data_IF_752186152399
#
_entry.id   IF_752186152399
#
_cell.length_a   1.000
_cell.length_b   1.000
_cell.length_c   1.000
_cell.angle_alpha   90.00
_cell.angle_beta   90.00
_cell.angle_gamma   90.00
#
_symmetry.space_group_name_H-M   'P 1'
#
loop_
_entity.id
_entity.type
_entity.pdbx_description
1 polymer ?
#
# COMPACT_ATOMS: atom_id res chain seq x y z
N UNK A 1 -109.35 91.53 -4.52
CA UNK A 1 -110.33 91.78 -4.12
C UNK A 1 -110.14 92.32 -2.24
N UNK A 2 -110.91 93.45 -1.78
CA UNK A 2 -110.54 93.44 0.21
C UNK A 2 -110.95 92.23 0.89
N UNK A 3 -110.23 92.07 2.01
CA UNK A 3 -110.05 92.28 3.47
C UNK A 3 -111.64 91.19 4.05
N UNK A 4 -110.51 90.17 4.93
CA UNK A 4 -111.25 89.38 6.55
C UNK A 4 -111.85 90.78 7.01
N UNK A 5 -112.96 90.57 8.28
CA UNK A 5 -112.67 89.21 9.39
C UNK A 5 -113.66 88.56 9.88
N UNK A 6 -113.58 87.73 11.37
CA UNK A 6 -112.84 88.16 12.37
C UNK A 6 -113.26 87.28 13.74
N UNK A 7 -112.21 86.59 14.60
CA UNK A 7 -112.23 86.21 15.72
C UNK A 7 -113.62 85.17 16.01
N UNK A 8 -113.21 84.31 17.05
CA UNK A 8 -112.33 83.95 18.58
C UNK A 8 -112.53 82.82 19.00
N UNK A 9 -110.87 83.03 19.88
CA UNK A 9 -110.73 82.09 20.98
C UNK A 9 -111.92 81.56 22.44
N UNK A 10 -111.66 80.56 23.66
CA UNK A 10 -109.98 80.43 23.91
C UNK A 10 -109.74 79.14 25.04
N UNK A 11 -108.60 79.12 25.42
CA UNK A 11 -108.48 77.95 26.34
C UNK A 11 -108.29 76.87 27.08
N UNK A 12 -107.61 75.48 27.47
CA UNK A 12 -106.53 75.79 29.00
C UNK A 12 -105.10 74.78 28.71
N UNK A 13 -104.43 75.49 29.19
CA UNK A 13 -103.07 74.80 29.91
C UNK A 13 -102.69 73.44 30.28
N UNK A 14 -101.54 72.68 30.00
CA UNK A 14 -100.85 71.56 31.02
C UNK A 14 -98.93 71.66 30.66
N UNK A 15 -98.12 71.62 31.67
CA UNK A 15 -96.77 71.47 31.50
C UNK A 15 -95.79 70.77 31.94
N UNK A 16 -94.83 71.09 30.94
CA UNK A 16 -93.12 70.53 31.13
C UNK A 16 -92.34 69.33 30.72
N UNK A 17 -91.81 69.14 30.02
CA UNK A 17 -90.65 68.54 29.87
C UNK A 17 -90.25 67.07 30.31
N UNK A 18 -89.03 66.20 30.17
CA UNK A 18 -87.79 67.17 28.58
C UNK A 18 -87.35 65.66 28.13
N UNK A 19 -86.98 65.62 27.06
CA UNK A 19 -85.99 65.20 26.23
C UNK A 19 -84.74 65.43 24.95
N UNK A 20 -83.47 65.08 25.35
CA UNK A 20 -82.14 65.73 24.56
C UNK A 20 -81.70 65.09 23.19
N UNK A 21 -81.14 66.23 22.40
CA UNK A 21 -80.19 65.68 21.45
C UNK A 21 -80.64 64.83 20.71
N UNK A 22 -80.28 64.77 19.38
CA UNK A 22 -80.03 63.86 18.20
C UNK A 22 -78.64 64.42 17.38
N UNK A 23 -77.36 63.88 17.87
CA UNK A 23 -76.59 64.08 17.07
C UNK A 23 -76.37 63.78 15.48
N UNK A 24 -75.92 64.17 14.73
CA UNK A 24 -75.46 63.80 13.34
C UNK A 24 -73.92 63.47 13.61
N UNK A 25 -73.65 62.12 13.49
CA UNK A 25 -72.16 61.59 13.66
C UNK A 25 -72.35 60.40 13.46
N UNK A 26 -72.44 59.99 12.08
CA UNK A 26 -72.44 58.90 11.03
C UNK A 26 -71.54 58.34 9.97
N UNK A 27 -71.68 59.87 9.18
CA UNK A 27 -70.75 59.66 8.20
C UNK A 27 -69.24 59.51 8.22
N UNK A 28 -68.51 59.96 9.02
CA UNK A 28 -67.36 60.39 9.11
C UNK A 28 -66.72 59.06 9.48
N UNK A 29 -67.21 58.19 10.82
CA UNK A 29 -66.95 56.78 11.05
C UNK A 29 -66.73 55.70 9.58
N UNK A 30 -67.93 55.73 9.10
CA UNK A 30 -67.77 55.13 8.05
C UNK A 30 -66.94 54.50 7.01
N UNK A 31 -66.46 56.18 6.83
CA UNK A 31 -65.15 56.45 6.01
C UNK A 31 -64.05 55.98 6.60
N UNK A 32 -63.43 56.73 7.82
CA UNK A 32 -62.70 55.84 8.54
C UNK A 32 -62.76 54.57 8.57
N UNK A 33 -63.70 53.52 8.40
CA UNK A 33 -63.55 52.29 8.61
C UNK A 33 -63.50 51.48 7.11
N UNK A 34 -63.70 52.24 6.16
CA UNK A 34 -63.69 51.78 5.11
C UNK A 34 -61.62 52.23 4.35
N UNK A 35 -61.24 53.23 5.12
CA UNK A 35 -59.93 53.37 4.68
C UNK A 35 -58.83 52.45 6.09
N UNK A 36 -59.45 51.60 6.85
CA UNK A 36 -58.56 50.95 7.63
C UNK A 36 -58.53 49.03 7.14
N UNK A 37 -60.26 49.24 6.45
CA UNK A 37 -60.21 47.64 6.04
C UNK A 37 -59.17 47.72 4.81
N UNK A 38 -59.46 49.33 3.66
CA UNK A 38 -58.80 48.80 2.71
C UNK A 38 -57.42 48.71 2.39
N UNK A 39 -56.23 48.98 3.76
CA UNK A 39 -55.43 49.20 4.53
C UNK A 39 -54.97 47.45 4.74
N UNK A 40 -56.07 46.83 5.93
CA UNK A 40 -55.53 45.46 6.05
C UNK A 40 -55.75 44.44 5.08
N UNK A 41 -56.64 44.93 3.89
CA UNK A 41 -56.80 44.10 2.97
C UNK A 41 -55.29 44.32 1.96
N UNK A 42 -55.39 45.28 1.88
CA UNK A 42 -53.40 45.52 1.18
C UNK A 42 -52.94 44.89 1.90
N UNK A 43 -52.41 44.68 3.11
CA UNK A 43 -51.46 44.10 3.78
C UNK A 43 -51.78 42.43 4.32
N UNK A 44 -52.97 42.33 4.02
CA UNK A 44 -53.23 40.51 3.84
C UNK A 44 -52.95 39.73 2.54
N UNK A 45 -53.27 40.68 1.26
CA UNK A 45 -52.98 40.36 0.05
C UNK A 45 -51.36 40.64 -0.08
N UNK A 46 -50.07 41.07 0.23
CA UNK A 46 -49.01 41.37 0.46
C UNK A 46 -48.31 40.30 0.83
N UNK A 47 -48.98 39.93 2.40
CA UNK A 47 -48.49 38.74 3.43
C UNK A 47 -48.58 37.49 2.07
N UNK A 48 -50.22 37.19 1.95
CA UNK A 48 -50.43 36.12 1.23
C UNK A 48 -49.67 35.88 -0.10
N UNK A 49 -49.46 37.10 -0.71
CA UNK A 49 -47.70 36.66 -1.84
C UNK A 49 -46.96 36.07 -1.42
N UNK A 50 -46.08 36.87 -0.36
CA UNK A 50 -45.06 36.63 -0.02
C UNK A 50 -45.48 34.96 0.66
N UNK A 51 -46.11 34.47 0.89
CA UNK A 51 -46.10 33.30 1.83
C UNK A 51 -46.47 32.62 0.58
N UNK A 52 -46.94 33.13 -0.35
CA UNK A 52 -47.21 31.80 -1.97
C UNK A 52 -45.09 32.08 -2.76
N UNK A 53 -45.00 32.91 -3.12
CA UNK A 53 -43.58 32.80 -3.14
C UNK A 53 -42.49 32.56 -2.49
N UNK A 54 -42.86 32.05 -1.16
CA UNK A 54 -42.13 31.51 -0.15
C UNK A 54 -42.20 30.10 -0.54
N UNK A 55 -43.54 29.53 -0.53
CA UNK A 55 -44.01 28.11 -0.72
C UNK A 55 -42.92 27.61 -2.30
N UNK A 56 -43.25 28.50 -3.08
CA UNK A 56 -42.95 28.30 -4.23
C UNK A 56 -41.60 27.92 -4.36
N UNK A 57 -40.55 28.97 -3.45
CA UNK A 57 -38.77 28.85 -3.54
C UNK A 57 -38.78 27.52 -2.78
N UNK A 58 -39.90 26.99 -1.52
CA UNK A 58 -39.48 26.15 -1.18
C UNK A 58 -39.94 24.58 -1.26
N UNK A 59 -40.62 24.40 -2.66
CA UNK A 59 -40.89 23.65 -3.47
C UNK A 59 -40.40 22.85 -4.44
N UNK A 60 -39.89 24.48 -5.28
CA UNK A 60 -39.31 24.54 -6.65
C UNK A 60 -37.82 24.47 -7.04
N UNK A 61 -37.01 25.01 -5.66
CA UNK A 61 -35.64 26.20 -5.87
C UNK A 61 -34.89 25.14 -4.57
N UNK A 62 -35.68 24.73 -3.33
CA UNK A 62 -34.92 24.60 -2.63
C UNK A 62 -34.15 23.28 -2.74
N UNK A 63 -35.13 21.79 -3.47
CA UNK A 63 -34.92 20.47 -3.63
C UNK A 63 -33.52 20.62 -4.64
N UNK A 64 -33.35 21.52 -5.35
CA UNK A 64 -32.86 21.66 -6.74
C UNK A 64 -31.16 22.33 -6.29
N UNK A 65 -31.47 23.22 -5.42
CA UNK A 65 -30.25 23.28 -4.60
C UNK A 65 -29.74 22.66 -3.73
N UNK A 66 -30.49 22.04 -2.88
CA UNK A 66 -29.76 20.88 -2.33
C UNK A 66 -28.95 19.68 -3.05
N UNK A 67 -29.81 19.43 -4.32
CA UNK A 67 -29.51 18.40 -4.86
C UNK A 67 -27.41 18.45 -5.59
N UNK A 68 -27.85 20.08 -6.02
CA UNK A 68 -26.45 20.42 -6.61
C UNK A 68 -25.02 20.73 -5.19
N UNK A 69 -25.82 20.92 -3.90
CA UNK A 69 -24.86 20.97 -3.14
C UNK A 69 -24.45 20.00 -2.47
N UNK A 70 -25.41 18.79 -2.49
CA UNK A 70 -24.51 17.56 -2.38
C UNK A 70 -24.14 16.93 -3.42
N UNK A 71 -24.21 16.98 -4.47
CA UNK A 71 -23.70 16.71 -5.89
C UNK A 71 -21.58 17.01 -6.04
N UNK A 72 -22.21 18.53 -5.09
CA UNK A 72 -20.83 19.02 -5.05
C UNK A 72 -19.79 18.24 -4.19
N UNK A 73 -20.47 18.14 -3.18
CA UNK A 73 -20.00 17.70 -1.54
C UNK A 73 -19.57 16.31 -2.03
N UNK A 74 -20.64 15.11 -2.46
CA UNK A 74 -19.81 14.04 -3.00
C UNK A 74 -18.95 14.10 -3.92
N UNK A 75 -18.36 15.04 -4.76
CA UNK A 75 -17.21 14.87 -5.80
C UNK A 75 -15.85 15.34 -4.77
N UNK A 76 -16.51 16.33 -4.16
CA UNK A 76 -15.14 16.82 -2.96
C UNK A 76 -14.49 15.70 -2.13
N UNK A 77 -15.81 14.96 -1.17
CA UNK A 77 -15.60 13.71 -0.38
C UNK A 77 -14.88 12.88 -1.22
N UNK A 78 -15.19 12.46 -2.35
CA UNK A 78 -14.52 11.40 -2.82
C UNK A 78 -12.88 11.82 -3.77
N UNK A 79 -12.60 13.25 -3.97
CA UNK A 79 -11.22 13.58 -3.90
C UNK A 79 -10.75 13.42 -2.75
N UNK A 80 -10.92 14.00 -1.63
CA UNK A 80 -10.55 14.25 -0.54
C UNK A 80 -9.92 12.22 -0.18
N UNK A 81 -11.25 11.81 -0.31
CA UNK A 81 -10.76 10.03 -0.15
C UNK A 81 -9.92 9.48 -1.03
N UNK A 82 -10.04 9.94 -2.51
CA UNK A 82 -9.32 9.61 -3.37
C UNK A 82 -7.55 10.02 -3.25
N UNK A 83 -7.23 10.70 -2.05
CA UNK A 83 -5.90 11.13 -2.27
C UNK A 83 -5.22 9.74 -0.69
N UNK A 84 -6.23 9.47 -0.51
CA UNK A 84 -5.83 8.30 0.76
C UNK A 84 -4.32 7.31 0.21
N UNK A 85 -4.62 6.61 -0.78
CA UNK A 85 -3.40 5.41 -1.60
C UNK A 85 -2.15 6.26 -1.86
N UNK A 86 -2.10 7.64 -2.11
CA UNK A 86 -0.63 8.76 -2.31
C UNK A 86 -0.48 8.74 -1.46
N UNK A 87 -1.28 9.17 -0.30
CA UNK A 87 -0.65 9.59 1.21
C UNK A 87 -0.34 8.28 2.29
N UNK A 88 -0.71 7.41 2.07
CA UNK A 88 0.08 5.58 2.48
C UNK A 88 1.24 5.57 1.49
N UNK A 89 1.22 5.91 0.19
CA UNK A 89 3.14 5.28 -0.55
C UNK A 89 3.83 6.70 0.04
N UNK A 90 3.30 8.03 0.36
CA UNK A 90 4.26 8.79 0.82
C UNK A 90 4.89 8.66 2.33
N UNK A 91 4.11 7.71 3.25
CA UNK A 91 4.69 7.13 4.71
C UNK A 91 5.65 5.90 4.29
N UNK A 92 5.24 5.24 2.79
CA UNK A 92 6.59 3.83 2.70
C UNK A 92 7.16 4.51 1.93
N UNK A 93 7.62 5.55 1.13
CA UNK A 93 8.30 5.84 0.48
C UNK A 93 9.47 6.65 1.67
N UNK A 94 8.86 7.29 2.36
CA UNK A 94 9.45 7.89 3.76
C UNK A 94 10.33 7.24 4.20
N UNK A 95 9.74 5.46 4.78
CA UNK A 95 9.96 4.52 5.54
C UNK A 95 10.30 4.91 6.86
N UNK A 96 9.47 6.04 7.70
CA UNK A 96 9.69 6.48 8.82
C UNK A 96 8.19 6.34 9.71
N UNK A 97 8.49 5.51 10.64
CA UNK A 97 7.08 5.06 11.55
C UNK A 97 7.23 6.52 12.53
N UNK A 98 7.68 7.80 12.30
CA UNK A 98 7.41 9.04 13.04
C UNK A 98 6.42 9.96 12.21
N UNK A 99 6.21 9.65 11.09
CA UNK A 99 5.84 10.30 10.19
C UNK A 99 4.35 10.45 10.22
N UNK A 100 3.46 11.61 10.56
CA UNK A 100 1.81 11.37 10.75
C UNK A 100 1.53 11.82 9.22
N UNK A 101 0.34 11.23 8.75
CA UNK A 101 0.09 11.63 7.36
C UNK A 101 -1.52 11.87 7.96
N UNK A 102 -2.32 13.42 7.22
CA UNK A 102 -3.31 13.57 8.21
C UNK A 102 -4.35 14.06 6.54
N UNK A 103 -5.41 13.16 6.59
CA UNK A 103 -6.29 13.63 5.23
C UNK A 103 -7.55 14.05 6.27
N UNK A 104 -7.59 15.13 5.84
CA UNK A 104 -9.19 16.05 5.77
C UNK A 104 -10.17 15.47 4.94
N UNK A 105 -11.32 15.33 5.36
CA UNK A 105 -12.22 14.53 4.44
C UNK A 105 -13.55 15.03 5.14
N UNK A 106 -14.59 15.52 3.75
CA UNK A 106 -15.71 16.58 4.39
C UNK A 106 -16.75 15.15 4.46
N UNK A 107 -16.88 14.82 5.73
CA UNK A 107 -17.99 13.80 5.97
C UNK A 107 -19.43 14.14 5.78
N UNK A 108 -20.36 15.24 5.66
CA UNK A 108 -21.50 16.20 4.79
C UNK A 108 -21.21 17.36 4.42
N UNK A 109 -21.82 18.01 3.65
CA UNK A 109 -21.80 19.11 3.17
C UNK A 109 -23.44 19.65 2.52
N UNK A 110 -24.07 20.51 1.78
CA UNK A 110 -25.25 20.90 1.57
C UNK A 110 -25.26 22.07 1.63
N UNK A 111 -24.90 23.38 2.76
CA UNK A 111 -25.05 24.05 3.28
C UNK A 111 -25.72 25.17 1.99
N UNK A 112 -27.17 25.41 2.27
CA UNK A 112 -27.56 25.55 0.71
C UNK A 112 -27.80 27.69 1.52
N UNK A 113 -27.54 28.63 0.98
CA UNK A 113 -27.93 30.17 1.55
C UNK A 113 -29.11 30.32 2.09
N UNK A 114 -28.97 31.24 2.92
CA UNK A 114 -30.03 31.97 3.85
C UNK A 114 -31.81 31.33 4.08
N UNK A 115 -31.97 30.57 3.33
CA UNK A 115 -33.51 29.60 4.21
C UNK A 115 -33.25 28.49 5.00
N UNK A 116 -32.66 27.51 4.88
CA UNK A 116 -32.54 26.25 5.75
C UNK A 116 -31.35 25.52 5.77
N UNK A 117 -30.53 25.06 6.40
CA UNK A 117 -29.09 24.20 6.90
C UNK A 117 -29.48 22.65 6.49
N UNK A 118 -29.94 22.15 5.20
CA UNK A 118 -29.97 21.30 5.40
C UNK A 118 -28.59 20.27 4.62
N UNK A 119 -27.93 20.18 6.12
CA UNK A 119 -26.80 19.13 6.11
C UNK A 119 -26.93 18.09 5.41
N UNK A 120 -26.47 17.43 4.62
CA UNK A 120 -26.23 15.92 4.42
C UNK A 120 -25.00 15.54 5.56
N UNK A 121 -25.32 14.29 5.48
CA UNK A 121 -24.52 13.38 6.64
C UNK A 121 -23.48 12.52 6.34
N UNK A 122 -22.77 11.78 6.18
CA UNK A 122 -21.72 10.43 6.10
C UNK A 122 -21.31 9.82 7.28
N UNK A 123 -21.12 8.87 6.76
CA UNK A 123 -19.77 8.15 7.77
C UNK A 123 -18.55 7.58 6.98
N UNK A 124 -17.29 7.59 7.79
CA UNK A 124 -15.65 7.36 7.29
C UNK A 124 -15.57 6.15 8.23
N UNK A 125 -15.38 4.90 7.99
CA UNK A 125 -14.63 3.75 8.76
C UNK A 125 -13.85 3.26 8.28
N UNK A 126 -12.92 2.52 9.55
CA UNK A 126 -12.56 1.02 8.93
C UNK A 126 -12.54 -0.42 9.18
N UNK A 127 -13.37 -0.75 8.40
CA UNK A 127 -13.90 -2.55 8.72
C UNK A 127 -12.78 -3.55 8.68
N UNK A 128 -11.99 -3.89 9.59
CA UNK A 128 -10.69 -4.59 9.55
C UNK A 128 -11.38 -6.60 9.13
N UNK A 129 -12.85 -6.45 8.91
CA UNK A 129 -12.97 -8.28 8.80
C UNK A 129 -14.04 -8.09 7.67
N UNK A 130 -14.06 -6.86 6.63
CA UNK A 130 -14.10 -7.17 5.52
C UNK A 130 -13.48 -6.66 4.57
N UNK A 131 -13.48 -7.19 3.59
CA UNK A 131 -12.69 -7.29 1.96
C UNK A 131 -11.23 -7.53 1.97
N UNK A 132 -11.15 -8.68 2.35
CA UNK A 132 -9.90 -9.38 2.70
C UNK A 132 -8.87 -9.32 1.18
N UNK A 133 -7.91 -8.99 1.04
CA UNK A 133 -7.09 -9.41 0.08
C UNK A 133 -5.86 -10.45 0.36
N UNK A 134 -6.02 -11.56 -0.05
CA UNK A 134 -5.12 -12.70 0.50
C UNK A 134 -4.34 -12.87 -0.93
N UNK A 135 -3.12 -13.05 -0.66
CA UNK A 135 -1.97 -13.74 -1.52
C UNK A 135 -1.12 -14.85 -0.76
N UNK A 136 -1.38 -15.82 -1.68
CA UNK A 136 -0.74 -17.00 -1.45
C UNK A 136 -0.01 -17.26 -2.66
N UNK A 137 1.24 -18.25 -2.12
CA UNK A 137 2.27 -18.82 -3.62
C UNK A 137 2.93 -19.98 -2.37
N UNK A 138 3.77 -20.78 -3.17
CA UNK A 138 4.33 -21.62 -3.24
C UNK A 138 5.63 -21.26 -3.71
N UNK A 139 6.89 -20.48 -2.69
CA UNK A 139 7.80 -19.79 -3.16
C UNK A 139 9.51 -19.96 -2.67
N UNK A 140 10.39 -20.18 -3.43
CA UNK A 140 11.40 -20.60 -2.88
C UNK A 140 11.73 -19.63 -2.10
N UNK A 141 12.42 -19.56 -0.56
CA UNK A 141 13.08 -18.75 0.21
C UNK A 141 14.44 -18.83 0.19
N UNK A 142 15.08 -18.26 0.26
CA UNK A 142 16.84 -18.33 0.62
C UNK A 142 16.83 -18.09 2.37
N UNK A 143 17.65 -18.86 3.28
CA UNK A 143 17.81 -19.15 4.14
C UNK A 143 19.53 -18.71 4.23
N UNK A 144 20.32 -17.66 4.60
CA UNK A 144 21.75 -17.85 4.47
C UNK A 144 21.83 -17.83 5.99
N UNK A 145 22.78 -19.11 6.16
CA UNK A 145 23.39 -19.38 7.15
C UNK A 145 24.87 -19.57 7.77
N UNK A 146 25.32 -18.64 8.34
CA UNK A 146 26.66 -19.31 8.76
C UNK A 146 27.08 -20.44 9.00
N UNK A 147 27.83 -21.13 8.64
CA UNK A 147 28.37 -22.70 9.22
C UNK A 147 29.16 -22.45 9.95
N UNK A 148 29.68 -23.37 10.93
CA UNK A 148 31.06 -23.44 11.89
C UNK A 148 32.07 -23.69 11.71
N UNK A 149 32.99 -23.45 11.59
CA UNK A 149 34.55 -23.37 11.28
C UNK A 149 34.83 -25.04 10.50
N UNK A 150 34.31 -24.85 9.44
CA UNK A 150 34.95 -26.22 8.52
C UNK A 150 36.80 -26.78 8.53
N UNK A 151 36.71 -27.82 9.12
CA UNK A 151 38.38 -27.83 8.98
C UNK A 151 38.62 -29.25 8.51
N UNK A 152 39.70 -29.62 7.58
CA UNK A 152 40.04 -30.68 7.47
C UNK A 152 41.09 -31.03 7.04
N UNK A 153 41.99 -32.29 6.54
CA UNK A 153 43.37 -32.54 5.72
C UNK A 153 42.65 -32.36 4.42
N UNK A 154 43.47 -32.09 3.72
CA UNK A 154 43.52 -31.66 2.06
C UNK A 154 44.48 -33.28 1.45
N UNK A 155 43.06 -34.43 1.23
CA UNK A 155 43.57 -35.76 0.58
C UNK A 155 43.70 -35.95 -1.10
N UNK A 156 44.09 -36.72 -1.58
CA UNK A 156 43.48 -36.50 -2.75
C UNK A 156 42.47 -37.58 -3.48
N UNK A 157 41.43 -37.14 -2.56
CA UNK A 157 40.12 -37.33 -3.10
C UNK A 157 39.61 -36.13 -3.50
N UNK A 158 40.42 -34.38 -3.10
CA UNK A 158 39.99 -33.76 -2.62
C UNK A 158 38.92 -33.10 -1.57
N UNK A 159 38.32 -31.86 -1.22
CA UNK A 159 37.55 -31.45 -0.54
C UNK A 159 36.67 -30.70 -1.46
N UNK A 160 35.52 -31.03 -1.20
CA UNK A 160 33.98 -30.44 -1.93
C UNK A 160 33.26 -29.56 -0.79
N UNK A 161 32.85 -28.37 -1.20
CA UNK A 161 31.98 -27.68 -0.37
C UNK A 161 31.18 -26.85 -1.37
N UNK A 162 29.46 -27.31 -1.05
CA UNK A 162 28.53 -26.87 -2.08
C UNK A 162 27.75 -25.72 -1.71
N UNK A 163 26.88 -25.46 -1.85
CA UNK A 163 26.00 -23.82 -1.47
C UNK A 163 27.13 -22.58 -1.03
N UNK A 164 27.85 -22.18 -1.28
CA UNK A 164 28.81 -21.00 -0.77
C UNK A 164 28.06 -20.07 -1.22
N UNK A 165 27.39 -19.07 -0.13
CA UNK A 165 26.79 -17.76 -0.56
C UNK A 165 28.55 -16.85 -0.40
N UNK A 166 29.04 -16.67 0.90
CA UNK A 166 29.77 -15.67 1.10
C UNK A 166 30.88 -16.78 2.03
N UNK A 167 32.22 -16.28 1.84
CA UNK A 167 33.40 -16.53 2.99
C UNK A 167 33.90 -15.87 4.31
N UNK A 168 33.32 -15.79 5.14
CA UNK A 168 33.76 -14.67 6.61
C UNK A 168 35.55 -15.13 6.72
N UNK A 169 35.96 -16.30 6.10
CA UNK A 169 37.37 -17.09 6.69
C UNK A 169 37.75 -17.97 5.91
N UNK A 170 39.11 -18.22 5.40
CA UNK A 170 39.78 -19.33 4.57
C UNK A 170 40.91 -19.14 5.12
N UNK A 171 41.62 -20.35 5.26
CA UNK A 171 43.03 -20.48 5.78
C UNK A 171 43.29 -21.55 5.36
N UNK A 172 44.45 -21.75 4.24
CA UNK A 172 45.55 -22.87 4.12
C UNK A 172 46.17 -22.62 5.02
N UNK A 173 46.72 -23.74 5.48
CA UNK A 173 47.67 -24.58 6.65
C UNK A 173 48.21 -25.40 6.06
N UNK A 174 49.81 -25.28 5.49
CA UNK A 174 50.63 -26.06 5.43
C UNK A 174 51.62 -26.63 6.46
N UNK A 175 51.85 -27.54 6.19
CA UNK A 175 52.90 -28.16 7.78
C UNK A 175 54.11 -28.82 6.85
N UNK A 176 55.17 -28.35 7.35
CA UNK A 176 56.17 -28.56 6.85
C UNK A 176 57.11 -30.37 6.79
N UNK A 177 56.24 -31.15 7.63
CA UNK A 177 56.50 -32.37 8.13
C UNK A 177 56.34 -33.77 6.33
N UNK A 178 56.11 -33.46 5.66
CA UNK A 178 56.25 -34.31 4.50
C UNK A 178 57.11 -33.53 3.20
N UNK A 179 57.93 -34.34 2.27
CA UNK A 179 58.69 -33.53 1.51
C UNK A 179 58.18 -33.86 0.27
N UNK A 180 57.02 -34.25 0.35
CA UNK A 180 55.73 -34.73 -1.34
C UNK A 180 55.62 -32.75 -1.74
N UNK A 181 55.20 -31.97 -0.96
CA UNK A 181 54.63 -30.87 -1.36
C UNK A 181 55.69 -29.79 -1.87
N UNK A 182 56.56 -29.24 -0.50
CA UNK A 182 57.93 -28.34 -0.36
C UNK A 182 59.29 -28.97 -0.98
N UNK A 183 59.65 -28.70 -2.06
CA UNK A 183 60.76 -29.03 -3.25
C UNK A 183 60.40 -29.73 -4.09
N UNK A 184 59.14 -30.60 -3.44
CA UNK A 184 59.19 -31.85 -4.54
C UNK A 184 58.04 -31.39 -5.98
N UNK A 185 57.60 -30.40 -5.95
CA UNK A 185 57.08 -29.52 -6.85
C UNK A 185 55.41 -29.48 -6.87
N UNK A 186 54.69 -29.69 -5.71
CA UNK A 186 53.69 -29.63 -5.18
C UNK A 186 53.00 -28.68 -5.72
N UNK A 187 51.33 -28.67 -5.92
CA UNK A 187 50.44 -28.12 -6.42
C UNK A 187 49.41 -27.95 -5.91
N UNK A 188 48.34 -27.06 -4.59
CA UNK A 188 47.09 -27.30 -4.30
C UNK A 188 46.40 -26.21 -5.57
N UNK A 189 44.92 -26.59 -5.81
CA UNK A 189 44.25 -25.73 -6.36
C UNK A 189 42.74 -25.23 -5.86
N UNK A 190 42.43 -24.13 -5.54
CA UNK A 190 41.00 -24.04 -5.68
C UNK A 190 40.63 -23.10 -6.41
N UNK A 191 39.22 -24.64 -7.00
CA UNK A 191 38.41 -23.85 -8.12
C UNK A 191 36.98 -23.79 -7.63
N UNK A 192 36.38 -22.89 -8.29
CA UNK A 192 35.17 -22.57 -8.29
C UNK A 192 34.35 -23.31 -9.33
N UNK A 193 32.86 -23.12 -8.83
CA UNK A 193 31.99 -23.69 -10.06
C UNK A 193 30.93 -23.54 -9.74
N UNK A 194 30.16 -22.24 -10.37
CA UNK A 194 28.76 -21.85 -10.70
C UNK A 194 27.82 -23.08 -10.62
N UNK A 195 26.49 -22.80 -9.93
CA UNK A 195 25.89 -24.01 -10.38
C UNK A 195 25.08 -24.27 -11.67
N UNK A 196 25.20 -23.15 -12.16
CA UNK A 196 25.03 -23.74 -13.86
C UNK A 196 26.12 -24.48 -14.44
N UNK A 197 26.53 -25.37 -14.31
CA UNK A 197 27.07 -26.45 -14.92
C UNK A 197 28.21 -26.24 -15.90
N UNK A 198 28.41 -25.27 -16.14
CA UNK A 198 29.25 -24.62 -17.49
C UNK A 198 30.19 -23.88 -16.88
N UNK A 199 31.53 -23.76 -17.65
CA UNK A 199 32.88 -23.07 -16.85
C UNK A 199 33.54 -23.32 -16.09
N UNK A 200 34.66 -23.01 -15.64
CA UNK A 200 35.71 -23.49 -14.53
C UNK A 200 35.58 -21.70 -13.89
N UNK A 201 35.07 -21.74 -13.04
CA UNK A 201 34.50 -20.38 -12.50
C UNK A 201 35.99 -19.80 -11.44
N UNK A 202 37.34 -19.51 -12.25
CA UNK A 202 38.25 -18.93 -11.41
C UNK A 202 38.97 -19.38 -10.56
N UNK A 203 39.75 -18.99 -9.41
CA UNK A 203 40.64 -20.15 -8.69
C UNK A 203 41.80 -19.30 -8.31
N UNK A 204 42.30 -20.27 -7.24
CA UNK A 204 43.76 -20.12 -6.42
C UNK A 204 44.21 -21.12 -6.86
N UNK A 205 45.97 -21.43 -7.47
CA UNK A 205 46.63 -22.32 -7.49
C UNK A 205 47.92 -21.49 -6.17
N UNK A 206 48.02 -22.66 -5.43
CA UNK A 206 49.27 -22.34 -4.56
C UNK A 206 50.62 -23.62 -4.91
N UNK A 207 51.06 -23.03 -5.22
CA UNK A 207 52.78 -23.87 -5.42
C UNK A 207 53.93 -23.90 -5.85
N UNK A 208 55.00 -24.73 -5.82
CA UNK A 208 55.99 -24.77 -5.20
C UNK A 208 57.01 -25.72 -6.56
N UNK A 209 58.28 -24.84 -6.87
CA UNK A 209 59.22 -25.17 -8.14
C UNK A 209 59.43 -26.63 -7.17
N UNK A 210 59.87 -27.62 -8.30
CA UNK A 210 60.88 -28.73 -7.56
C UNK A 210 62.12 -28.21 -7.37
N UNK A 211 62.49 -28.76 -6.73
CA UNK A 211 64.24 -28.45 -6.06
C UNK A 211 64.48 -27.05 -5.50
N UNK A 212 62.91 -26.52 -4.83
CA UNK A 212 62.92 -24.92 -3.90
C UNK A 212 61.46 -25.32 -2.59
N UNK A 213 61.77 -24.51 -1.99
CA UNK A 213 61.10 -24.64 -0.72
C UNK A 213 60.55 -23.08 -1.00
N UNK A 214 60.12 -22.25 -2.00
CA UNK A 214 59.30 -21.39 -1.95
C UNK A 214 57.87 -21.26 -2.51
N UNK A 215 56.77 -21.16 -1.95
CA UNK A 215 55.58 -21.19 -2.05
C UNK A 215 55.14 -19.31 -3.20
N UNK A 216 54.73 -20.09 -4.18
CA UNK A 216 53.82 -19.14 -4.80
C UNK A 216 52.41 -19.45 -4.76
N UNK A 217 51.46 -18.18 -5.01
CA UNK A 217 50.27 -17.89 -5.35
C UNK A 217 49.91 -17.50 -6.60
N UNK A 218 48.61 -17.96 -7.02
CA UNK A 218 48.41 -17.50 -8.82
C UNK A 218 46.52 -17.13 -8.11
N UNK A 219 46.21 -16.38 -8.97
CA UNK A 219 44.42 -16.56 -8.91
C UNK A 219 44.10 -15.76 -10.16
N UNK A 220 43.31 -16.01 -10.33
CA UNK A 220 42.33 -16.16 -11.87
C UNK A 220 40.97 -15.87 -11.38
N UNK A 221 39.91 -14.85 -12.41
CA UNK A 221 38.85 -14.94 -12.58
C UNK A 221 38.00 -16.04 -13.08
N UNK A 222 36.69 -15.96 -13.60
CA UNK A 222 35.84 -17.32 -14.55
C UNK A 222 36.15 -17.29 -16.05
N UNK A 223 36.52 -15.88 -16.56
CA UNK A 223 37.20 -15.40 -18.25
C UNK A 223 38.57 -16.25 -18.10
N UNK A 224 39.06 -16.86 -16.55
CA UNK A 224 40.80 -17.60 -16.64
C UNK A 224 42.04 -16.49 -16.87
N UNK A 225 41.32 -15.12 -16.35
CA UNK A 225 42.51 -14.08 -16.74
C UNK A 225 43.04 -13.64 -15.33
N UNK A 226 44.52 -13.62 -14.86
CA UNK A 226 45.56 -13.99 -14.20
C UNK A 226 44.82 -12.80 -13.39
N UNK A 227 44.31 -12.35 -11.74
CA UNK A 227 44.61 -11.15 -11.60
C UNK A 227 45.36 -11.05 -10.81
N UNK A 228 46.24 -12.33 -10.66
CA UNK A 228 47.46 -12.06 -9.92
C UNK A 228 48.14 -13.63 -10.70
N UNK A 229 48.96 -13.25 -11.62
CA UNK A 229 49.97 -14.56 -12.15
C UNK A 229 50.70 -14.98 -10.94
N UNK A 230 52.01 -14.57 -10.69
CA UNK A 230 52.59 -14.91 -9.20
C UNK A 230 52.86 -13.97 -8.45
N UNK A 231 52.89 -14.35 -7.40
CA UNK A 231 53.58 -13.73 -6.20
C UNK A 231 54.06 -14.61 -5.28
N UNK A 232 55.16 -14.50 -4.62
CA UNK A 232 55.92 -15.07 -3.20
C UNK A 232 55.07 -15.21 -1.96
N UNK A 233 54.98 -16.14 -1.50
CA UNK A 233 54.18 -16.06 0.00
C UNK A 233 55.38 -16.30 0.86
N UNK A 234 56.45 -17.36 0.48
CA UNK A 234 58.30 -16.91 0.85
C UNK A 234 58.88 -17.19 0.32
N UNK A 235 60.14 -16.79 0.29
CA UNK A 235 61.42 -17.01 -0.59
C UNK A 235 62.57 -17.68 -0.01
N UNK A 236 62.31 -18.85 0.07
CA UNK A 236 63.15 -19.69 0.73
C UNK A 236 64.19 -19.90 -0.40
N UNK A 237 65.95 -19.58 -0.20
CA UNK A 237 66.97 -19.80 -1.35
C UNK A 237 67.94 -20.95 -0.72
N UNK A 238 67.52 -21.40 0.48
CA UNK A 238 68.28 -22.76 0.65
C UNK A 238 67.84 -24.08 0.37
N UNK A 239 68.68 -24.36 0.38
CA UNK A 239 68.42 -26.16 -0.02
C UNK A 239 68.76 -27.55 1.28
N UNK A 240 68.91 -26.38 2.66
CA UNK A 240 69.38 -27.04 3.83
C UNK A 240 68.59 -28.02 4.86
N UNK A 241 67.12 -28.28 4.41
CA UNK A 241 65.99 -29.02 4.64
C UNK A 241 65.35 -28.14 6.27
N UNK A 242 65.70 -26.84 6.37
CA UNK A 242 65.72 -26.30 7.35
C UNK A 242 64.48 -25.16 7.09
N UNK A 243 63.74 -25.40 5.62
CA UNK A 243 62.59 -24.73 5.82
C UNK A 243 61.74 -23.85 6.92
N UNK A 244 61.51 -22.62 6.95
CA UNK A 244 60.70 -21.99 7.70
C UNK A 244 59.37 -22.65 8.18
N UNK A 245 58.91 -23.36 9.47
CA UNK A 245 57.80 -24.26 9.41
C UNK A 245 56.36 -23.81 9.40
N UNK A 246 55.29 -24.90 9.27
CA UNK A 246 53.99 -23.92 9.20
C UNK A 246 53.68 -22.72 8.56
N UNK A 247 52.89 -22.53 6.93
CA UNK A 247 52.64 -21.82 6.40
C UNK A 247 51.10 -21.60 6.99
N UNK A 248 50.90 -20.91 7.37
CA UNK A 248 48.90 -20.00 7.88
C UNK A 248 49.25 -19.25 6.36
N UNK A 249 48.02 -19.58 5.52
CA UNK A 249 47.37 -18.67 3.91
C UNK A 249 46.26 -17.86 4.44
N UNK A 250 46.41 -16.78 4.69
CA UNK A 250 44.78 -15.89 4.86
C UNK A 250 44.78 -15.91 3.06
N UNK A 251 43.83 -16.58 2.82
CA UNK A 251 42.79 -16.39 1.26
C UNK A 251 42.52 -15.47 1.27
N UNK A 252 41.46 -14.87 2.42
CA UNK A 252 41.16 -13.46 2.10
C UNK A 252 41.75 -11.97 1.88
N UNK A 253 43.23 -12.38 2.11
CA UNK A 253 43.81 -11.13 2.66
C UNK A 253 44.11 -10.37 1.14
N UNK A 254 43.77 -9.11 0.83
CA UNK A 254 43.50 -8.61 -0.05
C UNK A 254 44.85 -8.61 -1.31
N UNK A 255 45.80 -8.74 -0.47
CA UNK A 255 47.39 -8.80 -0.99
C UNK A 255 47.46 -10.34 -2.35
N UNK A 256 46.55 -11.11 -2.05
CA UNK A 256 46.52 -12.32 -3.18
C UNK A 256 45.08 -12.23 -4.17
N UNK A 257 44.69 -11.09 -4.20
CA UNK A 257 43.68 -10.85 -4.86
C UNK A 257 42.10 -11.66 -5.13
N UNK A 258 42.34 -12.67 -4.05
CA UNK A 258 41.39 -14.16 -4.25
C UNK A 258 39.96 -13.48 -3.64
N UNK A 259 40.02 -12.47 -2.51
CA UNK A 259 38.43 -11.32 -2.42
C UNK A 259 37.65 -10.67 -3.84
N UNK A 260 38.90 -10.42 -4.96
CA UNK A 260 38.07 -10.12 -5.81
C UNK A 260 37.77 -11.29 -6.86
N UNK A 261 37.83 -12.44 -7.06
CA UNK A 261 37.68 -13.26 -7.37
C UNK A 261 35.93 -13.79 -6.81
N UNK A 262 36.21 -13.46 -5.52
CA UNK A 262 34.94 -13.90 -4.65
C UNK A 262 33.80 -12.83 -5.07
N UNK A 263 34.07 -11.63 -5.16
CA UNK A 263 33.24 -10.35 -5.38
C UNK A 263 32.52 -10.47 -6.87
N UNK A 264 33.05 -11.33 -7.58
CA UNK A 264 32.91 -11.40 -9.22
C UNK A 264 32.07 -12.90 -9.34
N UNK A 265 31.85 -13.73 -8.20
CA UNK A 265 31.48 -14.72 -8.79
C UNK A 265 29.99 -14.61 -8.36
N UNK A 266 28.98 -15.55 -9.00
CA UNK A 266 27.67 -16.03 -8.78
C UNK A 266 27.18 -16.81 -7.48
N UNK A 267 26.91 -15.78 -7.05
CA UNK A 267 25.59 -16.51 -5.58
C UNK A 267 24.48 -17.80 -6.10
N UNK A 268 24.20 -18.82 -5.82
CA UNK A 268 25.54 -19.66 -4.69
C UNK A 268 26.41 -20.23 -5.91
N UNK A 269 27.77 -20.29 -5.23
CA UNK A 269 28.74 -21.42 -5.76
C UNK A 269 29.39 -22.71 -5.59
N UNK A 270 29.91 -23.09 -5.90
CA UNK A 270 30.60 -24.56 -5.17
C UNK A 270 32.02 -24.15 -5.11
N UNK A 271 33.23 -24.69 -4.30
CA UNK A 271 34.27 -24.51 -4.17
C UNK A 271 34.78 -26.31 -3.87
N UNK A 272 35.95 -26.23 -4.54
CA UNK A 272 37.12 -27.89 -4.65
C UNK A 272 38.29 -27.34 -4.18
N UNK A 273 38.90 -28.14 -3.69
CA UNK A 273 39.97 -28.01 -3.04
C UNK A 273 40.88 -29.38 -3.11
N UNK A 274 41.63 -29.25 -4.47
CA UNK A 274 42.44 -30.29 -5.00
C UNK A 274 44.13 -30.42 -4.38
N UNK A 275 44.95 -31.26 -4.40
CA UNK A 275 46.38 -31.13 -4.07
C UNK A 275 46.52 -31.87 -5.05
N UNK A 276 47.71 -31.60 -5.48
CA UNK A 276 48.16 -32.87 -6.77
C UNK A 276 49.11 -33.77 -6.31
N UNK A 277 49.35 -34.10 -4.60
CA UNK A 277 50.14 -35.16 -4.28
C UNK A 277 49.54 -34.85 -3.03
N UNK A 278 49.37 -35.68 -1.95
CA UNK A 278 49.30 -36.26 -0.45
C UNK A 278 50.15 -35.81 -0.09
N UNK A 279 49.55 -34.40 0.59
CA UNK A 279 50.59 -33.45 1.53
C UNK A 279 49.68 -33.11 3.05
N UNK A 280 50.24 -32.92 3.64
CA UNK A 280 50.20 -32.65 5.23
C UNK A 280 49.30 -30.60 4.93
N UNK A 281 48.53 -30.68 3.95
CA UNK A 281 47.58 -29.59 4.33
C UNK A 281 46.30 -29.21 4.82
N UNK A 282 46.28 -28.90 5.53
CA UNK A 282 44.94 -28.77 6.20
C UNK A 282 44.00 -27.13 6.06
N UNK A 283 42.87 -27.29 5.70
CA UNK A 283 42.22 -26.08 5.82
C UNK A 283 41.22 -25.47 6.63
N UNK A 284 41.26 -24.53 7.08
CA UNK A 284 39.73 -24.16 7.88
C UNK A 284 39.13 -22.83 7.17
N UNK A 285 37.66 -22.89 7.07
CA UNK A 285 36.97 -22.12 6.39
C UNK A 285 35.54 -21.76 7.08
N UNK A 286 35.28 -20.53 7.25
CA UNK A 286 34.13 -20.41 7.37
C UNK A 286 33.37 -19.27 6.48
N UNK A 287 32.31 -19.90 5.92
CA UNK A 287 31.24 -19.42 4.99
C UNK A 287 29.62 -19.85 5.67
N UNK A 288 29.11 -18.71 4.70
CA UNK A 288 27.61 -18.62 4.83
C UNK A 288 27.11 -19.66 3.75
N UNK A 289 26.38 -20.60 4.02
CA UNK A 289 25.55 -21.33 3.25
C UNK A 289 24.04 -20.82 2.97
N UNK A 290 24.34 -21.22 1.53
CA UNK A 290 23.13 -20.56 0.91
C UNK A 290 22.02 -21.79 0.39
N UNK A 291 20.91 -22.07 1.49
CA UNK A 291 20.19 -23.13 1.47
C UNK A 291 18.69 -22.91 1.10
N UNK A 292 18.44 -22.77 -0.50
CA UNK A 292 17.02 -22.62 -1.05
C UNK A 292 15.95 -23.82 -0.64
N UNK A 293 15.12 -23.21 0.25
CA UNK A 293 14.05 -24.43 0.22
C UNK A 293 12.74 -23.79 -0.20
N UNK A 294 11.98 -24.60 -0.32
CA UNK A 294 10.34 -24.43 -1.13
C UNK A 294 9.40 -23.99 0.26
N UNK A 295 8.89 -23.24 0.43
CA UNK A 295 7.77 -22.47 1.17
C UNK A 295 6.88 -22.39 1.07
N UNK A 296 5.28 -22.55 1.76
CA UNK A 296 4.15 -22.14 1.35
C UNK A 296 3.74 -20.74 1.29
N UNK A 297 3.77 -19.65 0.92
CA UNK A 297 3.62 -18.07 1.69
C UNK A 297 2.15 -18.14 1.73
N UNK A 298 1.68 -17.19 2.76
CA UNK A 298 0.20 -16.72 2.49
C UNK A 298 0.25 -15.81 3.63
N UNK A 299 -0.50 -14.80 3.20
CA UNK A 299 -0.66 -13.47 3.86
C UNK A 299 -1.85 -12.93 3.05
N UNK A 300 -2.72 -12.07 4.17
CA UNK A 300 -4.02 -11.34 3.86
C UNK A 300 -3.60 -10.06 4.43
N UNK A 301 -3.95 -8.83 3.80
CA UNK A 301 -4.22 -7.16 4.49
C UNK A 301 -5.69 -7.32 4.24
N UNK A 302 -5.89 -6.77 5.50
CA UNK A 302 -6.92 -6.09 5.96
C UNK A 302 -7.18 -4.37 6.43
N UNK A 303 -8.23 -4.22 6.28
CA UNK A 303 -8.62 -2.95 6.93
C UNK A 303 -9.20 -1.93 5.95
N UNK A 304 -10.25 -2.31 5.09
CA UNK A 304 -11.04 -2.00 4.21
C UNK A 304 -11.29 -0.05 4.73
N UNK A 305 -11.10 0.71 3.92
CA UNK A 305 -11.77 2.59 4.45
C UNK A 305 -13.12 2.12 3.70
N UNK A 306 -13.96 2.32 4.38
CA UNK A 306 -15.21 2.61 3.46
C UNK A 306 -15.89 3.97 4.12
N UNK A 307 -16.48 4.82 2.85
CA UNK A 307 -17.34 6.13 3.18
C UNK A 307 -18.77 6.15 2.85
N UNK A 308 -19.69 6.24 3.60
CA UNK A 308 -20.83 6.39 2.87
C UNK A 308 -21.39 7.65 3.00
N UNK A 309 -22.29 8.18 2.01
CA UNK A 309 -22.67 9.23 1.90
C UNK A 309 -24.45 8.58 2.95
N UNK A 310 -24.74 9.94 3.25
CA UNK A 310 -26.85 9.77 3.33
C UNK A 310 -26.94 11.17 3.26
N UNK A 311 -27.16 11.75 1.87
CA UNK A 311 -27.91 12.40 0.78
C UNK A 311 -29.54 12.22 1.00
N UNK A 312 -29.67 13.31 0.93
CA UNK A 312 -31.00 13.47 0.91
C UNK A 312 -32.20 14.05 -0.41
N UNK A 313 -31.47 14.41 -1.38
CA UNK A 313 -31.77 14.55 -2.95
C UNK A 313 -31.03 14.13 -3.64
N UNK A 314 -29.41 14.20 -3.94
CA UNK A 314 -28.92 13.52 -4.55
C UNK A 314 -28.35 11.71 -3.84
N UNK A 315 -27.69 11.35 -5.17
CA UNK A 315 -27.68 9.68 -4.85
C UNK A 315 -26.72 9.43 -3.76
N UNK A 316 -26.91 8.80 -3.01
CA UNK A 316 -25.67 7.89 -2.28
C UNK A 316 -24.79 6.99 -2.23
N UNK A 317 -23.61 7.36 -2.14
CA UNK A 317 -23.02 7.11 -3.06
C UNK A 317 -21.54 6.37 -1.90
N UNK A 318 -20.94 4.93 -2.45
CA UNK A 318 -19.95 4.32 -1.13
C UNK A 318 -18.64 4.51 -1.88
N UNK A 319 -17.73 5.05 -0.74
CA UNK A 319 -16.73 4.97 -1.47
C UNK A 319 -15.73 3.52 -0.90
N UNK A 320 -14.64 3.42 -1.79
CA UNK A 320 -14.09 1.80 -0.72
C UNK A 320 -12.99 1.83 -1.49
N UNK A 321 -11.86 2.09 -0.21
CA UNK A 321 -10.60 1.67 -0.15
C UNK A 321 -10.25 0.17 0.00
N UNK A 322 -9.62 -0.62 -0.99
CA UNK A 322 -8.95 -1.64 -0.32
C UNK A 322 -7.58 -2.29 -1.21
N UNK A 323 -6.56 -2.61 -0.43
CA UNK A 323 -4.99 -2.43 -0.68
C UNK A 323 -4.35 -1.89 -1.71
N UNK A 324 -4.82 -0.44 -1.50
CA UNK A 324 -4.54 0.65 -2.71
C UNK A 324 -5.42 1.05 -3.41
N UNK A 325 -6.13 0.16 -4.01
CA UNK A 325 -7.44 0.70 -5.07
C UNK A 325 -8.59 1.57 -4.73
N UNK A 326 -8.79 2.59 -4.88
CA UNK A 326 -10.08 3.28 -4.42
C UNK A 326 -10.89 3.03 -5.84
N UNK A 327 -12.45 2.40 -5.15
CA UNK A 327 -13.62 2.70 -5.96
C UNK A 327 -14.67 3.52 -5.37
N UNK A 328 -15.53 3.72 -6.69
CA UNK A 328 -16.61 4.52 -6.58
C UNK A 328 -18.21 3.28 -6.84
N UNK A 329 -18.61 3.11 -5.73
CA UNK A 329 -20.08 2.72 -5.68
C UNK A 329 -20.99 3.27 -5.92
N UNK A 330 -22.30 2.91 -6.94
CA UNK A 330 -23.61 3.55 -6.97
C UNK A 330 -24.38 2.57 -7.22
N UNK A 331 -25.24 1.85 -6.47
CA UNK A 331 -25.73 0.82 -6.62
C UNK A 331 -26.50 0.70 -7.69
N UNK A 332 -26.45 -0.22 -8.53
CA UNK A 332 -26.17 -1.37 -8.41
C UNK A 332 -24.51 -1.42 -8.78
N UNK A 333 -23.57 -0.41 -9.38
CA UNK A 333 -22.42 -0.38 -10.09
C UNK A 333 -21.23 -0.10 -9.27
N UNK A 334 -20.45 -1.01 -9.17
CA UNK A 334 -19.04 0.00 -8.46
C UNK A 334 -18.30 0.03 -9.97
N UNK A 335 -16.77 1.18 -9.74
CA UNK A 335 -15.81 0.97 -10.64
C UNK A 335 -14.64 1.51 -10.24
N UNK A 336 -13.45 0.95 -10.09
CA UNK A 336 -12.24 1.47 -10.14
C UNK A 336 -11.51 2.50 -10.32
N UNK A 337 -11.43 3.69 -9.59
CA UNK A 337 -11.03 4.99 -9.89
C UNK A 337 -9.29 5.12 -9.51
N UNK A 338 -8.91 4.67 -8.45
CA UNK A 338 -7.55 4.68 -8.46
C UNK A 338 -6.98 3.44 -7.88
N UNK A 339 -6.27 3.18 -9.26
CA UNK A 339 -5.31 1.87 -9.29
C UNK A 339 -4.50 1.43 -8.12
N UNK A 340 -4.31 0.14 -7.92
CA UNK A 340 -2.84 -0.32 -6.78
C UNK A 340 -1.61 0.09 -7.16
N UNK A 341 -1.01 0.13 -6.28
CA UNK A 341 0.39 -0.64 -6.79
C UNK A 341 0.93 -1.49 -6.81
N UNK A 342 0.55 -2.42 -7.62
CA UNK A 342 0.56 -3.74 -7.91
C UNK A 342 1.37 -3.28 -9.28
N UNK A 343 2.63 -4.00 -9.68
CA UNK A 343 3.93 -3.95 -10.54
C UNK A 343 3.56 -5.67 -11.27
N UNK A 344 3.56 -6.04 -12.37
CA UNK A 344 3.99 -7.04 -13.07
C UNK A 344 4.70 -7.19 -14.51
N UNK A 345 6.09 -6.93 -14.32
CA UNK A 345 7.18 -6.65 -15.46
C UNK A 345 8.14 -7.64 -15.70
N UNK A 346 8.53 -7.84 -17.11
CA UNK A 346 9.19 -8.55 -17.39
C UNK A 346 10.79 -7.92 -17.40
N UNK A 347 11.40 -9.25 -16.53
CA UNK A 347 13.01 -8.91 -16.33
C UNK A 347 13.74 -9.09 -17.25
N UNK A 348 15.26 -9.08 -17.49
CA UNK A 348 16.33 -9.18 -18.04
C UNK A 348 16.73 -10.61 -18.58
N UNK A 349 16.38 -11.45 -16.80
CA UNK A 349 16.53 -13.24 -16.76
C UNK A 349 16.07 -13.76 -16.92
N UNK A 350 14.85 -13.43 -18.19
CA UNK A 350 13.29 -14.28 -18.57
C UNK A 350 12.61 -14.55 -17.70
N UNK A 351 12.29 -14.17 -16.47
CA UNK A 351 11.39 -14.27 -15.79
C UNK A 351 10.71 -12.52 -15.48
N UNK A 352 9.28 -12.56 -14.61
CA UNK A 352 8.32 -11.67 -14.60
C UNK A 352 8.52 -11.04 -12.64
N UNK A 353 8.59 -10.35 -12.85
CA UNK A 353 8.72 -9.74 -11.33
C UNK A 353 7.67 -8.95 -11.44
N UNK A 354 6.84 -9.73 -10.01
CA UNK A 354 5.54 -9.49 -9.95
C UNK A 354 5.39 -8.92 -8.16
N UNK A 355 5.78 -7.16 -8.24
CA UNK A 355 5.42 -6.65 -7.39
C UNK A 355 3.90 -6.27 -6.42
N UNK A 356 3.92 -6.87 -5.37
CA UNK A 356 2.62 -6.85 -4.34
C UNK A 356 2.83 -5.97 -3.01
N UNK A 357 2.14 -5.02 -3.19
CA UNK A 357 2.04 -4.15 -1.55
C UNK A 357 0.67 -4.39 -0.71
N UNK A 358 1.27 -5.43 0.26
CA UNK A 358 0.22 -6.27 0.96
C UNK A 358 -0.10 -5.17 2.34
N UNK A 359 -1.10 -4.01 2.07
CA UNK A 359 -1.60 -3.00 3.18
C UNK A 359 -2.64 -2.79 3.82
N UNK A 360 -2.08 -3.37 5.10
CA UNK A 360 -2.91 -3.05 6.47
C UNK A 360 -3.23 -2.13 6.85
N UNK A 361 -4.36 -2.19 7.18
CA UNK A 361 -4.80 -0.83 7.88
C UNK A 361 -5.74 -0.92 8.96
N UNK A 362 -4.88 -1.04 10.51
CA UNK A 362 -5.03 -1.02 11.38
C UNK A 362 -6.48 0.01 12.11
N UNK A 363 -7.01 -0.19 13.43
CA UNK A 363 -7.57 0.93 14.39
C UNK A 363 -7.12 1.02 15.26
N UNK A 364 -5.80 0.01 15.53
CA UNK A 364 -5.66 -0.34 17.18
C UNK A 364 -6.64 -0.73 17.99
N UNK A 365 -6.06 -1.51 19.33
CA UNK A 365 -6.65 -2.41 20.04
C UNK A 365 -8.33 -1.27 20.47
N UNK A 366 -8.31 -0.25 20.43
CA UNK A 366 -9.13 0.49 21.53
C UNK A 366 -9.74 1.67 20.91
N UNK A 367 -9.86 2.10 19.40
CA UNK A 367 -10.18 3.36 18.85
C UNK A 367 -11.53 2.63 17.96
N UNK A 368 -12.15 4.08 18.05
CA UNK A 368 -13.45 4.20 17.15
C UNK A 368 -13.28 3.52 15.73
N UNK A 369 -14.00 2.61 15.09
CA UNK A 369 -13.47 2.09 13.81
C UNK A 369 -14.23 2.94 12.78
N UNK A 370 -15.30 4.02 13.20
CA UNK A 370 -16.24 4.56 12.81
C UNK A 370 -16.15 5.61 13.50
N UNK A 371 -16.52 6.99 12.14
CA UNK A 371 -16.80 8.16 12.37
C UNK A 371 -18.05 8.68 11.61
N UNK A 372 -19.33 9.08 12.32
CA UNK A 372 -20.23 10.31 11.37
C UNK A 372 -20.44 11.23 11.62
N UNK A 373 -20.75 12.20 11.10
CA UNK A 373 -20.92 13.22 11.20
C UNK A 373 -21.33 14.12 9.81
N UNK A 374 -22.01 15.66 9.93
CA UNK A 374 -21.88 16.88 8.80
C UNK A 374 -20.93 17.82 8.64
N UNK A 375 -19.73 17.53 9.06
CA UNK A 375 -18.50 18.58 8.66
C UNK A 375 -17.56 17.77 8.39
N UNK A 376 -16.05 18.68 8.79
CA UNK A 376 -14.76 17.73 8.59
C UNK A 376 -13.94 16.76 9.36
N UNK A 377 -13.74 15.54 9.25
CA UNK A 377 -13.41 14.98 10.05
C UNK A 377 -11.68 14.68 9.70
N UNK A 378 -10.76 14.33 10.63
CA UNK A 378 -9.32 13.89 10.13
C UNK A 378 -8.97 12.23 10.31
N UNK A 379 -8.48 11.91 9.25
CA UNK A 379 -7.97 10.83 8.90
C UNK A 379 -6.45 10.55 9.27
N UNK A 380 -5.77 10.36 10.44
CA UNK A 380 -4.57 10.40 10.43
C UNK A 380 -4.06 9.09 10.37
N UNK A 381 -2.26 8.78 9.57
CA UNK A 381 -2.10 7.76 9.45
C UNK A 381 -0.54 7.89 9.82
N UNK A 382 0.00 7.62 10.48
CA UNK A 382 1.13 6.66 10.73
C UNK A 382 1.53 5.49 10.31
N UNK A 383 2.82 5.49 9.93
CA UNK A 383 3.65 3.99 8.86
C UNK A 383 3.92 3.15 10.32
N UNK A 384 3.76 1.99 10.85
CA UNK A 384 3.85 1.03 11.76
C UNK A 384 5.08 0.04 11.73
N UNK A 385 5.03 -0.90 10.48
CA UNK A 385 6.27 -1.33 9.97
C UNK A 385 6.14 -0.97 8.21
N UNK A 386 7.26 -1.57 7.28
CA UNK A 386 7.41 -2.05 5.93
C UNK A 386 8.23 -3.01 6.53
N UNK A 387 7.93 -4.15 5.92
CA UNK A 387 9.21 -5.39 5.68
C UNK A 387 8.74 -6.31 4.04
N UNK A 388 9.93 -6.46 3.81
CA UNK A 388 9.94 -7.43 2.10
C UNK A 388 10.39 -8.64 2.87
N UNK A 389 9.77 -9.41 2.14
CA UNK A 389 9.53 -11.05 2.27
C UNK A 389 10.74 -11.60 1.78
N UNK A 390 11.83 -12.34 2.32
CA UNK A 390 12.89 -12.48 1.76
C UNK A 390 12.64 -13.85 0.53
N UNK A 391 12.31 -14.02 -0.52
CA UNK A 391 12.44 -14.71 -1.76
C UNK A 391 13.50 -14.70 -2.29
N UNK A 392 13.92 -16.02 -2.87
CA UNK A 392 15.42 -16.15 -3.93
C UNK A 392 15.00 -14.87 -5.12
N UNK A 393 16.14 -15.04 -5.46
CA UNK A 393 16.24 -14.21 -6.78
C UNK A 393 15.70 -15.14 -7.61
N UNK A 394 15.54 -14.44 -9.32
CA UNK A 394 15.16 -14.96 -10.40
C UNK A 394 13.69 -15.78 -10.28
N UNK A 395 13.69 -16.57 -10.99
CA UNK A 395 12.12 -17.87 -11.00
C UNK A 395 12.35 -17.98 -9.30
N UNK A 396 11.38 -18.05 -8.57
CA UNK A 396 11.11 -17.80 -7.20
C UNK A 396 9.82 -18.37 -6.92
N UNK A 397 8.69 -18.59 -8.07
CA UNK A 397 7.78 -18.94 -7.42
C UNK A 397 6.83 -19.72 -8.66
N UNK A 398 6.06 -20.87 -8.52
CA UNK A 398 5.43 -21.64 -9.39
C UNK A 398 4.15 -20.87 -9.86
N UNK A 399 3.01 -20.45 -8.73
CA UNK A 399 1.88 -20.15 -9.14
C UNK A 399 1.63 -19.14 -7.86
N UNK A 400 1.25 -17.99 -8.86
CA UNK A 400 0.69 -16.68 -7.52
C UNK A 400 -1.21 -16.92 -7.56
N UNK A 401 -1.56 -17.20 -6.18
CA UNK A 401 -2.91 -17.05 -6.12
C UNK A 401 -3.26 -15.69 -5.23
N UNK A 402 -4.20 -15.15 -5.62
CA UNK A 402 -4.57 -13.72 -4.95
C UNK A 402 -6.28 -13.90 -4.89
N UNK A 403 -6.65 -14.07 -3.95
CA UNK A 403 -7.90 -13.79 -3.36
C UNK A 403 -8.56 -12.94 -2.82
N UNK A 404 -9.22 -12.40 -3.26
CA UNK A 404 -10.04 -10.99 -3.20
C UNK A 404 -11.76 -10.78 -2.82
N UNK A 405 -11.91 -10.64 -1.70
CA UNK A 405 -13.24 -10.89 -0.69
C UNK A 405 -13.72 -9.40 -0.92
N UNK A 406 -14.95 -9.23 -1.29
CA UNK A 406 -15.54 -7.91 -1.50
C UNK A 406 -16.06 -7.25 0.36
N UNK A 407 -16.51 -5.90 0.16
CA UNK A 407 -16.74 -5.39 1.34
C UNK A 407 -18.60 -6.22 1.46
N UNK A 408 -19.09 -5.99 2.60
CA UNK A 408 -20.80 -6.35 2.38
C UNK A 408 -21.55 -5.31 1.76
N UNK A 409 -22.34 -6.20 0.89
CA UNK A 409 -23.32 -5.96 -0.18
C UNK A 409 -24.13 -7.04 -1.04
N UNK A 410 -24.96 -6.70 -1.59
CA UNK A 410 -25.94 -7.38 -2.78
C UNK A 410 -25.02 -8.30 -3.41
N UNK A 411 -25.52 -8.97 -4.22
CA UNK A 411 -24.74 -10.19 -5.14
C UNK A 411 -24.75 -9.25 -6.87
N UNK A 412 -24.91 -8.06 -6.49
CA UNK A 412 -24.85 -7.66 -8.35
C UNK A 412 -23.85 -6.66 -7.65
N UNK A 413 -23.44 -5.63 -6.72
CA UNK A 413 -22.50 -5.02 -6.16
C UNK A 413 -21.45 -6.06 -5.82
N UNK A 414 -21.30 -7.05 -5.33
CA UNK A 414 -20.47 -8.01 -5.27
C UNK A 414 -19.63 -8.26 -6.51
N UNK A 415 -20.59 -8.71 -7.59
CA UNK A 415 -20.26 -9.17 -8.79
C UNK A 415 -19.48 -7.46 -9.60
N UNK A 416 -20.24 -6.63 -10.22
CA UNK A 416 -19.55 -5.69 -10.28
C UNK A 416 -18.18 -4.91 -9.56
N UNK A 417 -17.97 -5.16 -8.73
CA UNK A 417 -16.41 -4.45 -7.54
C UNK A 417 -15.57 -5.85 -7.88
N UNK A 418 -15.62 -7.24 -8.00
CA UNK A 418 -14.87 -8.26 -8.32
C UNK A 418 -14.49 -8.35 -9.95
N UNK A 419 -15.61 -7.69 -10.17
CA UNK A 419 -14.96 -8.27 -11.92
C UNK A 419 -14.33 -6.63 -12.35
N UNK A 420 -14.66 -5.89 -11.65
CA UNK A 420 -13.25 -4.60 -11.75
C UNK A 420 -11.82 -4.53 -11.73
N UNK A 421 -11.92 -5.81 -10.36
CA UNK A 421 -10.48 -6.40 -9.99
C UNK A 421 -10.41 -7.18 -10.57
N UNK A 422 -10.74 -7.95 -11.67
CA UNK A 422 -10.75 -9.09 -12.90
C UNK A 422 -9.84 -8.21 -14.13
N UNK A 423 -11.31 -7.11 -14.29
CA UNK A 423 -10.45 -6.20 -15.49
C UNK A 423 -8.88 -5.51 -15.18
N UNK A 424 -8.88 -4.71 -14.09
CA UNK A 424 -7.33 -4.48 -13.94
C UNK A 424 -6.40 -6.07 -13.43
N UNK A 425 -6.46 -6.62 -13.37
CA UNK A 425 -5.50 -7.51 -13.63
C UNK A 425 -4.97 -8.15 -15.15
N UNK A 426 -6.07 -8.14 -15.91
CA UNK A 426 -6.57 -8.54 -17.20
C UNK A 426 -5.91 -7.64 -17.81
N UNK A 427 -5.74 -6.34 -17.67
CA UNK A 427 -4.69 -5.23 -17.99
C UNK A 427 -3.71 -4.99 -17.85
N UNK A 428 -3.23 -5.54 -16.62
CA UNK A 428 -2.06 -5.41 -15.54
C UNK A 428 -1.02 -6.86 -16.07
N UNK A 429 -1.42 -7.73 -16.44
CA UNK A 429 -0.61 -8.76 -17.25
C UNK A 429 -0.37 -8.65 -18.75
N UNK A 430 -1.56 -7.85 -19.61
CA UNK A 430 -1.28 -7.76 -20.87
C UNK A 430 0.39 -7.03 -21.16
N UNK A 431 0.96 -8.18 -22.18
CA UNK A 431 1.91 -7.51 -22.92
C UNK A 431 3.55 -8.24 -22.30
N UNK A 432 3.10 -8.70 -20.64
CA UNK A 432 4.47 -9.95 -19.97
C UNK A 432 4.16 -11.10 -20.59
N UNK A 433 4.92 -11.94 -19.55
CA UNK A 433 5.54 -13.43 -19.67
C UNK A 433 4.06 -14.01 -18.84
N UNK A 434 3.61 -13.22 -17.88
CA UNK A 434 2.65 -13.82 -17.14
C UNK A 434 1.02 -14.40 -17.58
N UNK A 435 0.63 -15.30 -17.73
CA UNK A 435 -0.58 -15.80 -17.74
C UNK A 435 -1.14 -15.57 -16.70
N UNK A 436 -2.83 -14.94 -16.56
CA UNK A 436 -3.72 -15.21 -15.75
C UNK A 436 -4.63 -16.05 -15.91
N UNK A 437 -5.34 -16.53 -14.98
CA UNK A 437 -6.76 -17.11 -14.77
C UNK A 437 -7.41 -16.76 -13.82
N UNK A 438 -8.64 -15.91 -14.32
CA UNK A 438 -9.75 -15.81 -12.65
C UNK A 438 -10.28 -16.73 -12.60
N UNK A 439 -11.09 -17.03 -11.76
CA UNK A 439 -12.06 -18.01 -11.62
C UNK A 439 -13.19 -16.81 -9.95
N UNK A 440 -14.30 -17.45 -10.00
CA UNK A 440 -15.12 -16.83 -8.88
C UNK A 440 -16.27 -18.11 -8.57
N UNK A 441 -16.20 -18.00 -6.88
CA UNK A 441 -17.00 -18.78 -6.18
C UNK A 441 -18.47 -18.14 -6.38
N UNK A 442 -19.28 -19.06 -5.72
CA UNK A 442 -20.61 -19.16 -6.00
C UNK A 442 -21.09 -17.94 -4.81
N UNK A 443 -22.24 -16.91 -5.31
CA UNK A 443 -22.71 -16.13 -5.68
C UNK A 443 -22.05 -14.80 -5.39
N UNK A 444 -20.21 -15.24 -6.15
CA UNK A 444 -19.58 -13.35 -5.86
C UNK A 444 -19.18 -13.26 -4.49
N UNK A 445 -18.79 -14.49 -3.94
CA UNK A 445 -18.35 -14.21 -2.40
C UNK A 445 -16.81 -14.13 -2.47
N UNK A 446 -15.98 -14.64 -3.06
CA UNK A 446 -14.99 -13.78 -4.00
C UNK A 446 -14.26 -14.29 -5.47
N UNK A 447 -13.17 -13.52 -5.69
CA UNK A 447 -12.51 -13.99 -7.16
C UNK A 447 -11.25 -14.75 -6.54
N UNK A 448 -10.70 -15.48 -7.13
CA UNK A 448 -9.09 -15.76 -7.02
C UNK A 448 -8.44 -15.63 -8.47
N UNK A 449 -7.68 -15.01 -8.74
CA UNK A 449 -6.88 -14.41 -9.78
C UNK A 449 -5.56 -15.67 -9.40
N UNK A 450 -5.15 -16.17 -10.28
CA UNK A 450 -4.26 -17.08 -10.59
C UNK A 450 -3.25 -16.85 -11.77
N UNK A 451 -1.69 -16.44 -11.39
CA UNK A 451 -0.79 -15.95 -11.70
C UNK A 451 0.33 -17.17 -12.30
N UNK A 452 0.34 -17.55 -12.93
CA UNK A 452 1.42 -18.18 -14.14
C UNK A 452 2.31 -17.78 -15.07
N UNK A 453 3.89 -18.50 -14.61
CA UNK A 453 4.46 -17.91 -15.31
C UNK A 453 6.21 -18.56 -14.79
N UNK A 454 7.25 -17.89 -15.49
CA UNK A 454 8.67 -17.68 -14.69
C UNK A 454 8.55 -16.79 -13.73
N UNK A 455 8.22 -16.84 -12.50
CA UNK A 455 7.95 -15.43 -11.80
C UNK A 455 8.95 -15.27 -10.88
N UNK A 456 9.28 -13.86 -10.19
CA UNK A 456 10.24 -13.58 -9.71
C UNK A 456 8.80 -12.81 -8.60
N UNK A 457 8.32 -13.36 -7.56
CA UNK A 457 7.65 -12.52 -6.88
C UNK A 457 8.33 -11.72 -5.47
N UNK A 458 7.92 -10.56 -5.02
CA UNK A 458 8.13 -9.71 -4.40
C UNK A 458 7.42 -9.30 -3.56
N UNK A 459 7.23 -9.23 -2.08
CA UNK A 459 6.26 -8.56 -1.56
C UNK A 459 6.06 -7.91 -0.20
N UNK A 460 5.88 -6.86 -0.58
CA UNK A 460 5.91 -5.58 0.58
C UNK A 460 4.99 -5.65 1.74
N UNK A 461 5.27 -6.31 2.99
CA UNK A 461 4.25 -6.38 3.76
C UNK A 461 4.14 -5.10 4.97
N UNK A 462 2.72 -3.99 4.96
CA UNK A 462 2.98 -3.25 5.16
C UNK A 462 1.91 -2.54 6.09
N UNK A 463 2.49 -1.77 7.27
CA UNK A 463 1.08 -2.12 8.19
C UNK A 463 0.72 -0.23 8.59
N UNK A 464 -0.01 0.19 8.91
CA UNK A 464 -0.67 1.47 8.96
C UNK A 464 -1.57 1.43 10.00
N UNK A 465 -1.00 2.13 11.04
CA UNK A 465 -1.87 2.67 12.47
C UNK A 465 -3.04 3.66 11.80
N UNK A 466 -4.13 3.52 11.49
CA UNK A 466 -5.07 4.57 11.51
C UNK A 466 -5.54 5.17 12.71
N UNK A 467 -6.24 6.45 12.58
CA UNK A 467 -7.02 7.05 13.77
C UNK A 467 -7.69 8.09 13.65
N UNK A 468 -9.03 8.27 13.33
CA UNK A 468 -10.04 9.47 12.83
C UNK A 468 -9.77 10.25 14.39
N UNK A 469 -10.45 10.85 13.83
CA UNK A 469 -10.32 12.27 14.95
C UNK A 469 -11.19 13.67 14.68
N UNK A 470 -12.43 14.06 15.82
CA UNK A 470 -13.13 15.03 15.06
C UNK A 470 -11.98 16.50 15.24
N UNK A 471 -12.06 17.07 14.05
CA UNK A 471 -11.73 18.60 14.53
C UNK A 471 -13.08 19.40 14.68
N UNK A 472 -12.35 19.43 16.24
CA UNK A 472 -13.95 20.85 17.02
C UNK A 472 -13.55 21.69 16.42
N UNK A 473 -14.73 22.35 15.75
CA UNK A 473 -14.95 23.41 15.24
C UNK A 473 -14.91 24.55 16.40
#
# INVERSE_FOLDING_TARGET
MNKQPGGKLPVRSRKMEPRPGHNHGGSDRMLQDASAVSIVIAVVMIFGLLITIAAYINVYYIPSWAEDAEAKHARNAFTDFSSIPGAINGLVIANATNIVSRQRIELGGGDIPVISPVRSWGSLGVVPREGNFTVTADAWVVNITENPPNNGTITDAGVNITNISDISLFYIDIESATGTFLGGGGELFINFTNQSGWVQSGGVRIWSESGTYSLKISTWDDDNNRIIDSIYINRATDQSGSGPGYYRIDLLNPCYGFSKVLSNADTPYNLTIEANRSAACNYTIIYNEYNKSLVRYSATSNGTLIYESMNRYFLDQKFIYQNGAVFLCQAPNASMRALPAITIANTTDESARITIPMITVGTGINRTPIISGSGVEELRMTLGHQNRVPFAEGNNTDNVHITIEPPEGDENFRKDYLQEWANYFDATVEGTSVRLRSGKEANWTNITITLNGSIHLDIQDIYIDGRTSRISS
#
